data_IF_840433417027
#
_entry.id   IF_840433417027
#
_cell.length_a   1.000
_cell.length_b   1.000
_cell.length_c   1.000
_cell.angle_alpha   90.00
_cell.angle_beta   90.00
_cell.angle_gamma   90.00
#
_symmetry.space_group_name_H-M   'P 1'
#
loop_
_entity.id
_entity.type
_entity.pdbx_description
1 polymer ?
#
# COMPACT_ATOMS: atom_id res chain seq x y z
N UNK A 1 -37.85 34.84 28.34
CA UNK A 1 -38.54 33.87 27.63
C UNK A 1 -37.67 33.60 26.41
N UNK A 2 -37.67 32.31 26.21
CA UNK A 2 -38.06 30.85 25.98
C UNK A 2 -36.42 30.45 25.26
N UNK A 3 -35.42 29.10 26.14
CA UNK A 3 -35.28 27.94 25.95
C UNK A 3 -34.70 27.85 24.29
N UNK A 4 -33.90 27.07 24.45
CA UNK A 4 -32.53 25.80 24.73
C UNK A 4 -31.56 25.86 23.73
N UNK A 5 -30.41 25.62 24.34
CA UNK A 5 -29.74 24.40 24.64
C UNK A 5 -29.67 23.26 23.84
N UNK A 6 -28.36 22.72 23.00
CA UNK A 6 -28.27 21.26 22.75
C UNK A 6 -28.17 21.12 20.99
N UNK A 7 -26.56 20.67 20.58
CA UNK A 7 -26.69 20.53 19.98
C UNK A 7 -25.01 19.57 19.36
N UNK A 8 -25.15 18.54 20.11
CA UNK A 8 -23.81 17.40 20.01
C UNK A 8 -22.03 17.34 19.29
N UNK A 9 -20.96 17.47 20.15
CA UNK A 9 -19.85 17.40 19.72
C UNK A 9 -19.77 16.38 19.12
N UNK A 10 -19.80 15.91 17.85
CA UNK A 10 -19.09 14.53 17.40
C UNK A 10 -17.88 15.32 16.90
N UNK A 11 -17.19 14.42 18.12
CA UNK A 11 -15.37 14.54 18.13
C UNK A 11 -15.18 13.28 17.01
N UNK A 12 -14.95 13.23 15.87
CA UNK A 12 -14.41 12.24 14.61
C UNK A 12 -13.28 11.41 15.64
N UNK A 13 -13.21 11.03 15.95
CA UNK A 13 -11.89 10.35 16.69
C UNK A 13 -11.54 9.78 15.35
N UNK A 14 -10.48 10.36 14.92
CA UNK A 14 -8.96 9.65 14.24
C UNK A 14 -8.71 8.57 14.70
N UNK A 15 -9.36 7.50 14.47
CA UNK A 15 -8.62 5.89 14.31
C UNK A 15 -8.13 6.19 13.54
N UNK A 16 -6.71 6.10 13.21
CA UNK A 16 -6.04 5.54 12.17
C UNK A 16 -6.02 4.23 11.93
N UNK A 17 -7.57 3.45 11.80
CA UNK A 17 -7.25 2.38 11.21
C UNK A 17 -6.60 2.45 9.91
N UNK A 18 -6.05 1.73 9.33
CA UNK A 18 -5.77 1.10 8.46
C UNK A 18 -7.04 1.79 7.49
N UNK A 19 -6.84 2.26 6.29
CA UNK A 19 -8.16 2.31 5.26
C UNK A 19 -8.91 1.00 4.93
N UNK A 20 -8.63 -0.17 5.10
CA UNK A 20 -8.75 -1.25 4.61
C UNK A 20 -9.55 -2.04 6.23
N UNK A 21 -10.82 -2.02 5.71
CA UNK A 21 -11.72 -2.68 6.96
C UNK A 21 -12.51 -3.75 6.74
N UNK A 22 -11.17 -4.92 6.01
CA UNK A 22 -11.49 -6.14 5.50
C UNK A 22 -10.17 -6.77 6.64
N UNK A 23 -10.27 -7.90 6.81
CA UNK A 23 -8.88 -8.21 8.01
C UNK A 23 -7.78 -8.82 7.17
N UNK A 24 -8.24 -8.85 5.76
CA UNK A 24 -7.11 -9.27 4.83
C UNK A 24 -6.60 -7.72 3.98
N UNK A 25 -5.25 -7.76 3.91
CA UNK A 25 -4.49 -6.67 3.26
C UNK A 25 -3.65 -7.17 2.44
N UNK A 26 -3.95 -7.36 1.00
CA UNK A 26 -2.52 -7.91 0.32
C UNK A 26 -1.78 -6.97 -0.36
N UNK A 27 -0.06 -7.72 -0.25
CA UNK A 27 0.63 -6.94 -0.36
C UNK A 27 1.58 -6.93 -1.43
N UNK A 28 1.45 -6.48 -2.22
CA UNK A 28 2.24 -6.47 -3.84
C UNK A 28 3.53 -6.07 -3.75
N UNK A 29 3.75 -7.44 -4.62
CA UNK A 29 5.57 -7.27 -4.48
C UNK A 29 5.69 -7.27 -6.24
N UNK A 30 6.32 -6.42 -6.61
CA UNK A 30 6.01 -6.27 -8.26
C UNK A 30 7.59 -7.58 -9.14
N UNK A 31 8.04 -8.09 -8.62
CA UNK A 31 8.88 -8.99 -8.75
C UNK A 31 8.75 -10.58 -8.06
N UNK A 32 9.19 -11.11 -9.14
CA UNK A 32 9.18 -13.03 -9.19
C UNK A 32 9.45 -13.01 -7.12
N UNK A 33 8.83 -14.29 -6.42
CA UNK A 33 9.16 -14.57 -4.76
C UNK A 33 11.07 -15.18 -4.91
N UNK A 34 11.29 -15.29 -3.89
CA UNK A 34 12.45 -15.35 -3.09
C UNK A 34 13.71 -14.25 -3.92
N UNK A 35 13.13 -13.23 -4.15
CA UNK A 35 14.07 -11.83 -4.21
C UNK A 35 14.39 -11.18 -3.08
N UNK A 36 15.35 -10.70 -2.89
CA UNK A 36 15.16 -9.40 -2.35
C UNK A 36 14.35 -8.56 -1.60
N UNK A 37 13.54 -8.26 -2.30
CA UNK A 37 12.09 -7.29 -1.66
C UNK A 37 11.24 -8.19 -1.59
N UNK A 38 10.68 -9.54 -1.94
CA UNK A 38 9.97 -10.34 -1.12
C UNK A 38 10.42 -10.62 -0.27
N UNK A 39 11.70 -11.25 0.24
CA UNK A 39 12.11 -11.53 1.63
C UNK A 39 11.93 -10.43 2.57
N UNK A 40 12.44 -8.99 2.56
CA UNK A 40 12.19 -8.09 3.49
C UNK A 40 10.66 -7.82 3.61
N UNK A 41 9.70 -7.88 2.79
CA UNK A 41 8.69 -7.59 2.91
C UNK A 41 7.40 -9.00 3.48
N UNK A 42 7.93 -10.01 3.40
CA UNK A 42 7.15 -11.22 4.65
C UNK A 42 7.49 -10.79 5.63
N UNK A 43 8.70 -10.17 6.14
CA UNK A 43 9.07 -9.97 7.49
C UNK A 43 7.88 -9.11 7.86
N UNK A 44 8.09 -7.82 6.96
CA UNK A 44 7.43 -6.87 7.40
C UNK A 44 5.77 -7.17 7.27
N UNK A 45 5.55 -7.77 6.51
CA UNK A 45 3.89 -8.87 6.58
C UNK A 45 3.79 -8.79 7.88
N UNK A 46 4.48 -10.14 8.42
CA UNK A 46 4.59 -10.56 9.82
C UNK A 46 4.71 -9.69 11.01
N UNK A 47 5.42 -8.70 10.45
CA UNK A 47 5.55 -7.86 12.07
C UNK A 47 3.89 -6.59 11.56
N UNK A 48 3.28 -6.55 11.01
CA UNK A 48 2.27 -5.70 10.91
C UNK A 48 1.32 -6.75 10.89
N UNK A 49 1.45 -7.72 10.84
CA UNK A 49 0.13 -8.63 11.26
C UNK A 49 0.06 -8.65 12.66
N UNK A 50 1.05 -8.78 13.13
CA UNK A 50 0.98 -9.00 14.74
C UNK A 50 1.04 -7.59 15.51
N UNK A 51 0.70 -6.68 15.08
CA UNK A 51 0.82 -5.12 14.86
C UNK A 51 -0.39 -5.05 14.83
N UNK A 52 -1.18 -5.16 13.89
CA UNK A 52 -2.68 -5.08 13.60
C UNK A 52 -3.48 -5.91 14.17
N UNK A 53 -3.27 -7.06 14.46
CA UNK A 53 -4.41 -8.02 14.18
C UNK A 53 -5.01 -8.29 12.90
N UNK A 54 -4.38 -7.75 11.57
CA UNK A 54 -4.91 -8.23 10.49
C UNK A 54 -3.96 -9.24 9.32
N UNK A 55 -4.62 -10.04 8.51
CA UNK A 55 -3.88 -10.98 7.62
C UNK A 55 -2.92 -9.89 7.15
N UNK A 56 -1.57 -9.86 6.57
CA UNK A 56 -0.85 -9.09 5.67
C UNK A 56 -0.28 -10.62 4.83
N UNK A 57 -0.43 -10.61 3.64
CA UNK A 57 -0.65 -11.50 2.17
C UNK A 57 0.45 -10.86 1.41
N UNK A 58 1.46 -11.37 1.47
CA UNK A 58 2.88 -11.06 0.08
C UNK A 58 1.81 -11.97 -1.33
N UNK A 59 1.86 -11.04 -2.43
CA UNK A 59 1.46 -11.59 -3.86
C UNK A 59 2.46 -10.86 -4.68
N UNK A 60 3.29 -12.13 -5.24
CA UNK A 60 4.13 -11.72 -6.21
C UNK A 60 3.51 -11.72 -7.46
N UNK A 61 3.52 -10.34 -8.31
CA UNK A 61 3.49 -10.33 -9.41
C UNK A 61 4.50 -9.56 -10.24
N UNK A 62 4.96 -10.12 -10.98
CA UNK A 62 5.88 -9.63 -11.71
C UNK A 62 6.01 -9.39 -13.38
N UNK A 63 6.56 -8.81 -14.11
CA UNK A 63 6.89 -9.20 -15.36
C UNK A 63 6.79 -7.56 -15.74
N UNK A 64 7.56 -6.76 -16.90
CA UNK A 64 7.43 -5.38 -17.91
C UNK A 64 7.94 -4.75 -16.93
N UNK A 65 9.26 -4.98 -16.42
CA UNK A 65 10.37 -4.48 -15.38
C UNK A 65 9.69 -3.70 -14.57
N UNK A 66 8.46 -4.58 -13.32
CA UNK A 66 8.00 -4.74 -12.46
C UNK A 66 6.55 -3.37 -12.78
N UNK A 67 6.16 -3.07 -13.83
CA UNK A 67 5.16 -2.40 -14.39
C UNK A 67 3.82 -3.02 -14.33
N UNK A 68 3.81 -4.44 -14.61
CA UNK A 68 2.63 -4.99 -14.60
C UNK A 68 2.14 -5.10 -13.17
N UNK A 69 3.18 -5.13 -12.09
CA UNK A 69 2.70 -5.20 -10.65
C UNK A 69 2.19 -3.74 -10.12
N UNK A 70 2.83 -2.99 -10.62
CA UNK A 70 1.87 -1.43 -10.19
C UNK A 70 0.83 -1.35 -11.21
N UNK A 71 0.18 -1.46 -11.94
CA UNK A 71 -0.45 -1.46 -12.63
C UNK A 71 -1.67 -2.34 -12.34
N UNK A 72 -1.21 -3.32 -11.84
CA UNK A 72 -2.49 -4.30 -11.14
C UNK A 72 -2.77 -3.29 -9.43
N UNK A 73 -2.16 -3.31 -8.82
CA UNK A 73 -2.62 -2.08 -7.64
C UNK A 73 -3.29 -0.83 -8.01
N UNK A 74 -3.15 -0.23 -8.71
CA UNK A 74 -3.75 1.28 -9.61
C UNK A 74 -4.86 1.08 -9.84
N UNK A 75 -5.10 -0.40 -10.31
CA UNK A 75 -6.65 -1.26 -10.50
C UNK A 75 -7.20 -1.64 -9.60
N UNK A 76 -6.98 -1.50 -8.56
CA UNK A 76 -7.80 -1.98 -7.33
C UNK A 76 -8.21 -0.97 -6.78
N UNK A 77 -9.52 -1.07 -6.07
CA UNK A 77 -10.47 0.03 -4.97
C UNK A 77 -8.96 0.39 -4.03
N UNK A 78 -9.18 1.92 -3.85
CA UNK A 78 -8.35 2.64 -3.38
C UNK A 78 -8.82 2.74 -1.72
N UNK A 79 -8.81 1.43 -1.26
CA UNK A 79 -10.05 1.02 0.13
C UNK A 79 -8.48 0.35 0.74
N UNK A 80 -7.20 0.83 0.56
CA UNK A 80 -6.12 0.31 1.53
C UNK A 80 -5.78 -0.71 1.59
N UNK A 81 -6.33 -1.89 0.97
CA UNK A 81 -6.68 -3.51 0.99
C UNK A 81 -5.32 -3.79 0.24
N UNK A 82 -5.28 -3.18 -0.57
CA UNK A 82 -4.05 -3.60 -1.56
C UNK A 82 -3.13 -2.35 -1.72
N UNK A 83 -1.51 -3.10 -1.14
CA UNK A 83 -0.42 -2.41 -0.79
C UNK A 83 0.37 -2.21 -2.20
N UNK A 84 0.95 -1.83 -2.42
CA UNK A 84 1.98 -2.34 -3.39
C UNK A 84 3.79 -1.50 -2.43
N UNK A 85 4.35 -2.44 -2.65
CA UNK A 85 6.01 -2.42 -2.39
C UNK A 85 7.22 -2.35 -3.36
N UNK A 86 6.85 -0.58 -3.12
CA UNK A 86 7.14 0.11 -4.09
C UNK A 86 8.80 0.58 -4.05
N UNK A 87 9.90 0.39 -4.93
CA UNK A 87 11.02 1.42 -4.82
C UNK A 87 11.51 2.20 -6.47
N UNK A 88 12.86 2.96 -5.96
CA UNK A 88 13.14 4.05 -7.13
C UNK A 88 12.80 2.97 -9.15
N UNK A 89 12.98 1.70 -8.44
CA UNK A 89 12.74 1.58 -9.89
C UNK A 89 11.62 1.01 -10.66
N UNK A 90 10.71 0.46 -9.28
CA UNK A 90 8.84 0.52 -9.94
C UNK A 90 8.64 1.94 -9.95
N UNK A 91 8.76 2.84 -9.07
CA UNK A 91 8.16 4.09 -9.04
C UNK A 91 8.38 4.99 -10.00
N UNK A 92 9.85 4.69 -10.30
CA UNK A 92 10.17 6.07 -10.86
C UNK A 92 11.29 5.86 -12.20
N UNK A 93 11.88 5.02 -12.35
CA UNK A 93 12.63 4.67 -13.45
C UNK A 93 12.22 3.87 -14.37
N UNK A 94 11.14 3.06 -14.02
CA UNK A 94 10.45 2.21 -15.03
C UNK A 94 9.81 2.88 -15.78
N UNK A 95 8.38 3.71 -15.45
CA UNK A 95 7.54 4.79 -16.07
C UNK A 95 8.62 6.02 -16.87
N UNK A 96 9.68 5.84 -16.28
CA UNK A 96 10.79 7.04 -17.11
C UNK A 96 10.86 6.59 -18.22
N UNK A 97 11.45 5.23 -18.57
CA UNK A 97 11.60 4.13 -19.63
C UNK A 97 10.75 3.77 -20.45
N UNK A 98 9.94 3.14 -19.58
CA UNK A 98 8.36 2.26 -20.57
C UNK A 98 7.23 3.36 -20.53
N UNK A 99 7.00 4.15 -21.71
CA UNK A 99 6.58 4.92 -22.07
C UNK A 99 4.42 4.43 -21.85
N UNK A 100 4.62 2.75 -22.30
CA UNK A 100 3.59 2.72 -21.87
C UNK A 100 3.27 1.67 -20.16
N UNK A 101 4.25 2.34 -19.51
CA UNK A 101 4.09 2.03 -18.24
C UNK A 101 2.79 2.99 -17.44
N UNK A 102 2.13 3.93 -17.77
CA UNK A 102 0.88 5.21 -18.03
C UNK A 102 0.90 5.12 -16.35
N UNK A 103 1.47 5.45 -15.15
CA UNK A 103 1.77 5.52 -13.87
C UNK A 103 2.65 6.54 -13.83
N UNK A 104 2.72 7.35 -12.63
CA UNK A 104 3.63 8.22 -11.72
C UNK A 104 3.58 7.77 -10.75
N UNK A 105 4.59 8.38 -9.44
CA UNK A 105 4.69 8.59 -8.25
C UNK A 105 4.22 9.05 -7.58
N UNK A 106 3.35 9.85 -8.00
CA UNK A 106 2.20 10.40 -7.52
C UNK A 106 0.65 10.05 -7.47
N UNK A 107 0.56 8.87 -8.31
CA UNK A 107 -0.83 8.32 -8.14
C UNK A 107 -0.90 7.30 -7.10
N UNK A 108 0.22 7.64 -6.20
CA UNK A 108 0.26 6.59 -4.96
C UNK A 108 0.52 7.27 -3.65
N UNK A 109 -0.16 6.86 -2.01
CA UNK A 109 -0.10 7.29 -1.09
C UNK A 109 1.10 6.44 -0.52
N UNK A 110 1.89 7.42 -0.33
CA UNK A 110 3.34 6.61 0.64
C UNK A 110 2.47 6.24 2.00
N UNK A 111 2.87 5.18 2.33
CA UNK A 111 2.48 4.52 3.63
C UNK A 111 3.73 4.38 4.79
N UNK A 112 5.04 4.22 4.53
CA UNK A 112 5.95 4.29 5.07
C UNK A 112 7.12 3.35 4.23
N UNK A 113 8.36 3.74 5.00
CA UNK A 113 9.71 3.31 4.23
C UNK A 113 10.38 2.14 4.94
N UNK A 114 10.59 0.75 4.23
CA UNK A 114 11.02 -0.26 4.81
C UNK A 114 12.57 -0.98 4.56
N UNK A 115 13.20 0.00 3.58
CA UNK A 115 14.51 0.34 3.35
C UNK A 115 14.94 0.70 2.78
N UNK A 116 16.29 0.99 2.46
CA UNK A 116 17.13 1.98 1.50
C UNK A 116 18.44 0.99 1.53
N UNK A 117 19.03 1.30 0.38
CA UNK A 117 20.43 0.89 -0.04
C UNK A 117 21.39 2.09 -0.43
N UNK A 118 22.09 2.05 0.83
CA UNK A 118 23.41 3.19 0.46
C UNK A 118 24.17 3.33 -0.54
#
# INVERSE_FOLDING_TARGET
MRRAWWGCLLAAGCSAALACERSVVSVVVPYPAGGSLDGVMRIVADAASQATQRSFVVRNIGGGAATIGVQHVLRQPADGCTVLAGNLNTLVLAPAQIASAGYVPHDFQPVGLVGQTD
#
